data_IF_128675760296
#
_entry.id   IF_128675760296
#
_cell.length_a   1.000
_cell.length_b   1.000
_cell.length_c   1.000
_cell.angle_alpha   90.00
_cell.angle_beta   90.00
_cell.angle_gamma   90.00
#
_symmetry.space_group_name_H-M   'P 1'
#
loop_
_entity.id
_entity.type
_entity.pdbx_description
1 polymer ?
#
# COMPACT_ATOMS: atom_id res chain seq x y z
N UNK A 1 -58.28 8.61 -6.31
CA UNK A 1 -57.18 9.59 -5.83
C UNK A 1 -55.80 7.99 -6.32
N UNK A 2 -54.82 8.26 -7.20
CA UNK A 2 -54.09 7.24 -7.18
C UNK A 2 -53.06 7.11 -6.22
N UNK A 3 -53.23 6.77 -5.39
CA UNK A 3 -52.22 6.07 -4.56
C UNK A 3 -51.02 6.28 -4.69
N UNK A 4 -50.35 7.13 -4.94
CA UNK A 4 -48.69 6.84 -5.15
C UNK A 4 -48.12 8.26 -4.56
N UNK A 5 -47.30 8.12 -3.70
CA UNK A 5 -46.50 9.31 -2.99
C UNK A 5 -45.13 9.02 -3.46
N UNK A 6 -44.68 10.29 -4.00
CA UNK A 6 -42.85 10.45 -4.65
C UNK A 6 -42.01 9.91 -3.55
N UNK A 7 -41.33 9.41 -3.63
CA UNK A 7 -39.68 9.09 -2.16
C UNK A 7 -38.76 9.22 -2.93
N UNK A 8 -37.72 10.64 -2.44
CA UNK A 8 -36.15 10.47 -3.53
C UNK A 8 -35.54 9.42 -2.43
N UNK A 9 -35.27 8.30 -3.66
CA UNK A 9 -34.32 7.55 -2.86
C UNK A 9 -33.07 7.86 -3.29
N UNK A 10 -32.02 8.35 -2.33
CA UNK A 10 -30.88 8.57 -2.28
C UNK A 10 -29.69 7.52 -2.27
N UNK A 11 -29.12 7.13 -3.79
CA UNK A 11 -28.33 6.04 -3.55
C UNK A 11 -27.12 5.92 -3.34
N UNK A 12 -26.71 7.67 -2.39
CA UNK A 12 -25.38 7.90 -1.40
C UNK A 12 -25.12 6.44 -0.44
N UNK A 13 -23.99 5.94 -1.12
CA UNK A 13 -23.49 4.97 0.08
C UNK A 13 -22.14 6.11 0.71
N UNK A 14 -22.71 6.19 2.41
CA UNK A 14 -21.68 6.96 2.85
C UNK A 14 -21.46 6.05 3.63
N UNK A 15 -19.94 5.82 3.21
CA UNK A 15 -18.91 4.69 3.42
C UNK A 15 -18.36 5.19 5.10
N UNK A 16 -19.20 4.44 6.22
CA UNK A 16 -19.08 5.13 7.50
C UNK A 16 -17.47 3.57 7.67
N UNK A 17 -16.98 4.23 8.54
CA UNK A 17 -15.14 3.34 9.29
C UNK A 17 -16.19 2.32 10.18
N UNK A 18 -15.68 1.31 10.10
CA UNK A 18 -15.42 0.40 11.14
C UNK A 18 -15.48 0.51 12.03
N UNK A 19 -16.03 0.54 13.76
CA UNK A 19 -15.41 0.44 15.30
C UNK A 19 -13.98 0.38 14.87
N UNK A 20 -13.29 -0.74 14.28
CA UNK A 20 -12.37 -1.42 14.86
C UNK A 20 -10.89 -0.38 14.02
N UNK A 21 -11.70 0.22 12.64
CA UNK A 21 -10.65 1.28 11.82
C UNK A 21 -10.94 2.18 13.19
N UNK A 22 -11.47 3.28 13.45
CA UNK A 22 -11.54 4.04 14.17
C UNK A 22 -10.79 4.02 15.31
N UNK A 23 -11.07 2.80 16.22
CA UNK A 23 -9.91 2.41 17.35
C UNK A 23 -8.66 2.69 16.84
N UNK A 24 -8.18 1.85 15.56
CA UNK A 24 -6.74 1.75 15.56
C UNK A 24 -6.21 3.16 14.77
N UNK A 25 -7.21 3.92 13.68
CA UNK A 25 -7.13 5.48 13.78
C UNK A 25 -6.56 6.16 15.02
N UNK A 26 -7.70 5.90 16.07
CA UNK A 26 -7.43 6.86 17.79
C UNK A 26 -6.01 6.02 17.64
N UNK A 27 -5.55 5.22 17.79
CA UNK A 27 -4.04 4.75 18.27
C UNK A 27 -3.19 5.40 17.59
N UNK A 28 -3.18 5.59 16.12
CA UNK A 28 -2.18 6.35 15.58
C UNK A 28 -1.80 7.53 15.54
N UNK A 29 -2.92 8.42 16.18
CA UNK A 29 -2.82 9.79 16.49
C UNK A 29 -2.24 10.35 17.72
N UNK A 30 -2.27 8.85 18.51
CA UNK A 30 -1.88 9.51 19.71
C UNK A 30 -0.27 8.69 19.30
N UNK A 31 0.11 7.84 18.58
CA UNK A 31 1.72 7.32 18.08
C UNK A 31 2.13 8.63 17.57
N UNK A 32 1.60 9.19 16.76
CA UNK A 32 1.48 10.76 15.89
C UNK A 32 2.06 11.75 16.91
N UNK A 33 1.07 12.05 18.07
CA UNK A 33 1.16 12.98 18.73
C UNK A 33 2.27 12.61 19.84
N UNK A 34 2.83 11.64 20.08
CA UNK A 34 4.03 11.51 20.88
C UNK A 34 5.23 11.42 20.25
N UNK A 35 5.69 10.92 19.08
CA UNK A 35 6.77 11.23 17.71
C UNK A 35 6.53 12.84 17.55
N UNK A 36 5.85 13.42 17.63
CA UNK A 36 5.84 14.74 17.49
C UNK A 36 6.60 15.50 18.56
N UNK A 37 5.82 15.61 20.01
CA UNK A 37 6.44 15.56 21.19
C UNK A 37 7.48 15.41 21.36
N UNK A 38 7.99 14.18 20.80
CA UNK A 38 9.58 13.91 20.94
C UNK A 38 10.50 14.05 20.16
N UNK A 39 9.71 16.06 19.22
CA UNK A 39 11.31 16.10 18.57
C UNK A 39 11.11 15.40 17.19
N UNK A 40 10.47 14.05 16.98
CA UNK A 40 11.04 13.67 15.73
C UNK A 40 10.80 13.92 14.66
N UNK A 41 11.51 13.86 13.24
CA UNK A 41 11.34 14.33 12.03
C UNK A 41 9.93 13.30 11.40
N UNK A 42 9.49 14.03 10.99
CA UNK A 42 8.05 13.15 10.56
C UNK A 42 8.16 13.29 8.53
N UNK A 43 7.73 12.23 8.30
CA UNK A 43 7.90 12.65 6.99
C UNK A 43 6.30 11.83 6.43
N UNK A 44 6.31 12.03 5.70
CA UNK A 44 4.82 11.16 4.37
C UNK A 44 5.48 10.78 2.88
N UNK A 45 5.48 9.45 3.38
CA UNK A 45 5.50 8.18 1.81
C UNK A 45 3.84 8.50 1.05
N UNK A 46 4.33 7.93 0.11
CA UNK A 46 2.56 7.84 -1.04
C UNK A 46 3.28 7.89 -2.43
N UNK A 47 2.42 6.98 -3.08
CA UNK A 47 2.49 6.85 -4.70
C UNK A 47 2.11 7.22 -5.27
N UNK A 48 1.89 7.66 -6.29
CA UNK A 48 0.52 8.54 -7.63
C UNK A 48 1.19 8.55 -8.49
N UNK A 49 0.29 7.93 -9.56
CA UNK A 49 0.18 7.41 -11.03
C UNK A 49 -0.46 8.13 -11.89
N UNK A 50 0.12 8.66 -13.00
CA UNK A 50 -0.07 9.71 -13.93
C UNK A 50 -0.17 8.99 -15.47
N UNK A 51 -1.37 8.37 -15.76
CA UNK A 51 -1.59 7.99 -16.48
C UNK A 51 -1.77 8.92 -18.33
N UNK A 52 -1.27 8.52 -19.08
CA UNK A 52 -0.87 9.43 -20.96
C UNK A 52 -2.81 9.25 -21.41
N UNK A 53 -3.61 8.70 -20.54
CA UNK A 53 -5.25 8.89 -21.26
C UNK A 53 -6.14 9.90 -19.81
N UNK A 54 -5.02 9.96 -18.89
CA UNK A 54 -5.71 11.04 -17.94
C UNK A 54 -6.80 12.36 -18.12
N UNK A 55 -7.98 12.61 -18.01
CA UNK A 55 -8.46 13.54 -18.95
C UNK A 55 -9.02 15.16 -18.20
N UNK A 56 -8.92 15.98 -18.60
CA UNK A 56 -9.86 16.85 -17.69
C UNK A 56 -11.12 16.50 -17.06
N UNK A 57 -11.29 16.83 -16.45
CA UNK A 57 -12.55 16.95 -15.62
C UNK A 57 -13.91 17.33 -16.06
N UNK A 58 -13.07 18.59 -16.44
CA UNK A 58 -13.92 19.93 -16.96
C UNK A 58 -13.39 20.46 -18.61
N UNK A 59 -14.24 20.54 -19.43
CA UNK A 59 -14.03 21.21 -20.36
C UNK A 59 -14.96 22.43 -21.09
N UNK A 60 -14.77 22.99 -21.62
CA UNK A 60 -15.35 24.39 -22.29
C UNK A 60 -16.17 24.12 -23.39
N UNK A 61 -17.20 24.13 -23.59
CA UNK A 61 -18.02 23.93 -24.94
C UNK A 61 -18.03 25.02 -25.72
N UNK A 62 -17.60 25.03 -27.26
CA UNK A 62 -18.31 25.78 -27.88
C UNK A 62 -19.68 26.47 -27.62
N UNK A 63 -19.85 27.61 -28.48
CA UNK A 63 -21.38 28.49 -28.52
C UNK A 63 -22.52 27.12 -29.72
N UNK A 64 -21.51 26.15 -29.99
CA UNK A 64 -22.28 25.59 -31.39
C UNK A 64 -22.45 23.94 -30.68
N UNK A 65 -22.33 24.20 -29.45
CA UNK A 65 -22.07 22.54 -28.68
C UNK A 65 -21.20 21.52 -29.12
N UNK A 66 -19.88 21.91 -29.63
CA UNK A 66 -18.62 21.43 -29.74
C UNK A 66 -17.74 21.41 -28.75
N UNK A 67 -18.00 20.01 -28.12
CA UNK A 67 -16.80 19.61 -26.72
C UNK A 67 -17.28 18.02 -26.12
N UNK A 68 -16.39 17.85 -26.10
CA UNK A 68 -15.92 16.19 -26.06
C UNK A 68 -15.03 16.23 -24.68
N UNK A 69 -15.58 15.81 -23.48
CA UNK A 69 -14.59 15.18 -22.78
C UNK A 69 -14.58 13.61 -24.01
N UNK A 70 -13.09 12.96 -23.97
CA UNK A 70 -13.13 11.85 -23.83
C UNK A 70 -12.61 11.21 -23.08
N UNK A 71 -13.03 9.98 -23.00
CA UNK A 71 -13.17 9.03 -22.19
C UNK A 71 -12.10 8.26 -22.11
N UNK A 72 -11.53 8.16 -20.61
CA UNK A 72 -10.34 7.54 -20.74
C UNK A 72 -10.73 6.30 -20.89
N UNK A 73 -9.77 5.42 -21.62
CA UNK A 73 -9.94 4.03 -21.68
C UNK A 73 -8.48 3.61 -21.17
N UNK A 74 -7.90 3.98 -20.33
CA UNK A 74 -6.66 3.58 -19.13
C UNK A 74 -5.71 3.03 -20.12
N UNK A 75 -5.71 3.37 -21.64
CA UNK A 75 -5.03 2.92 -22.33
C UNK A 75 -3.63 4.06 -22.35
N UNK A 76 -2.22 3.40 -22.82
CA UNK A 76 -1.28 4.07 -22.63
C UNK A 76 0.15 4.16 -21.75
N UNK A 77 1.39 4.82 -21.73
CA UNK A 77 1.58 5.15 -20.75
C UNK A 77 1.61 5.52 -19.51
N UNK A 78 2.02 4.96 -18.53
CA UNK A 78 1.81 5.06 -17.06
C UNK A 78 3.05 5.76 -16.29
N UNK A 79 2.65 6.98 -15.53
CA UNK A 79 4.30 7.31 -15.04
C UNK A 79 3.89 7.02 -13.41
N UNK A 80 4.57 6.39 -12.74
CA UNK A 80 4.76 6.53 -11.42
C UNK A 80 5.56 7.81 -10.67
N UNK A 81 5.10 8.33 -9.69
CA UNK A 81 5.96 9.15 -8.79
C UNK A 81 5.91 8.89 -7.47
N UNK A 82 6.89 8.63 -6.77
CA UNK A 82 7.32 8.26 -5.24
C UNK A 82 7.94 8.87 -5.09
N UNK A 83 7.75 9.92 -3.91
CA UNK A 83 7.92 10.64 -2.87
C UNK A 83 8.01 10.84 -1.36
N UNK A 84 9.10 11.36 -0.70
CA UNK A 84 8.59 11.79 0.85
C UNK A 84 8.13 13.26 0.68
N UNK A 85 7.42 13.65 1.74
CA UNK A 85 6.99 15.02 1.65
C UNK A 85 7.11 15.43 3.48
N UNK A 86 7.20 16.40 4.08
CA UNK A 86 7.61 16.51 5.47
C UNK A 86 6.52 18.27 5.65
N UNK A 87 6.70 18.72 6.57
CA UNK A 87 6.06 20.32 6.57
C UNK A 87 6.78 21.49 5.94
N UNK A 88 7.87 20.90 5.47
CA UNK A 88 8.72 22.26 4.51
C UNK A 88 8.36 21.58 2.98
N UNK A 89 7.88 20.66 2.56
CA UNK A 89 7.39 20.25 1.52
C UNK A 89 7.99 18.92 0.74
N UNK A 90 8.11 18.60 -0.57
CA UNK A 90 8.96 17.60 -1.21
C UNK A 90 10.19 17.28 -0.58
N UNK A 91 11.18 16.25 -0.12
CA UNK A 91 12.53 16.32 -0.26
C UNK A 91 12.67 15.94 -1.59
N UNK A 92 13.10 16.30 -2.33
CA UNK A 92 13.73 16.22 -3.74
C UNK A 92 14.54 14.75 -4.03
N UNK A 93 15.29 14.93 -3.27
CA UNK A 93 16.64 13.86 -3.48
C UNK A 93 15.76 12.47 -3.33
N UNK A 94 14.66 12.04 -2.77
CA UNK A 94 13.91 11.22 -2.81
C UNK A 94 12.64 10.92 -3.78
N UNK A 95 12.66 11.99 -4.61
CA UNK A 95 11.70 11.98 -5.70
C UNK A 95 12.12 11.16 -6.45
N UNK A 96 11.21 9.97 -7.01
CA UNK A 96 11.45 9.12 -8.31
C UNK A 96 10.45 9.06 -9.17
N UNK A 97 10.22 9.33 -10.47
CA UNK A 97 9.54 9.36 -11.46
C UNK A 97 9.95 8.00 -12.68
N UNK A 98 9.30 7.04 -12.66
CA UNK A 98 9.74 6.25 -13.89
C UNK A 98 8.24 5.77 -14.95
N UNK A 99 8.61 5.65 -15.83
CA UNK A 99 7.54 5.17 -16.92
C UNK A 99 7.49 3.75 -16.43
N UNK A 100 6.40 2.95 -16.13
CA UNK A 100 6.12 1.71 -16.32
C UNK A 100 5.94 0.15 -16.84
N UNK A 101 5.89 0.96 -18.13
CA UNK A 101 6.26 0.36 -19.24
C UNK A 101 7.49 0.06 -19.88
N UNK A 102 8.17 1.07 -20.01
CA UNK A 102 9.50 1.06 -20.15
C UNK A 102 10.86 1.05 -19.40
N UNK A 103 10.16 1.20 -17.89
CA UNK A 103 11.39 1.54 -17.16
C UNK A 103 11.52 0.24 -16.25
N UNK A 104 10.37 0.34 -15.29
CA UNK A 104 10.23 -0.27 -14.19
C UNK A 104 8.66 -0.34 -14.10
N UNK A 105 8.28 -1.16 -13.29
CA UNK A 105 6.76 -0.98 -12.28
C UNK A 105 7.06 -1.11 -10.89
N UNK A 106 6.55 -0.35 -10.22
CA UNK A 106 6.09 -0.24 -8.75
C UNK A 106 6.43 -2.20 -8.17
N UNK A 107 6.66 -2.19 -7.77
CA UNK A 107 7.11 -3.53 -6.79
C UNK A 107 7.21 -3.62 -5.63
N UNK A 108 7.99 -5.02 -4.91
CA UNK A 108 8.28 -4.68 -3.54
C UNK A 108 9.63 -5.01 -3.64
N UNK A 109 10.45 -5.25 -4.24
CA UNK A 109 12.07 -5.08 -4.77
C UNK A 109 12.53 -3.94 -4.97
N UNK A 110 11.45 -3.20 -5.88
CA UNK A 110 12.10 -1.39 -6.21
C UNK A 110 11.98 -0.70 -4.70
N UNK A 111 10.81 -1.04 -4.14
CA UNK A 111 10.27 -0.12 -3.08
C UNK A 111 11.33 -0.39 -2.07
N UNK A 112 11.55 -1.74 -1.85
CA UNK A 112 12.70 -1.77 -0.51
C UNK A 112 14.18 -1.00 -1.10
N UNK A 113 14.49 -1.45 -2.52
CA UNK A 113 15.49 -0.36 -3.10
C UNK A 113 15.45 1.10 -2.45
N UNK A 114 14.28 1.64 -2.90
CA UNK A 114 14.06 3.24 -3.18
C UNK A 114 14.10 3.87 -1.13
N UNK A 115 13.32 3.03 -0.40
CA UNK A 115 13.38 2.92 0.60
C UNK A 115 14.12 2.79 1.49
N UNK A 116 15.40 2.22 1.16
CA UNK A 116 16.65 1.87 1.84
C UNK A 116 17.93 3.34 1.44
N UNK A 117 17.53 3.56 -0.01
CA UNK A 117 18.19 4.68 -0.13
C UNK A 117 18.25 5.91 0.35
N UNK A 118 16.55 6.13 0.56
CA UNK A 118 16.25 6.99 0.74
C UNK A 118 15.70 7.50 2.74
N UNK A 119 16.22 6.26 3.15
CA UNK A 119 16.34 6.34 4.97
C UNK A 119 18.03 6.43 4.95
N UNK A 120 18.76 5.90 4.53
CA UNK A 120 19.94 6.25 4.20
C UNK A 120 20.91 7.88 3.76
N UNK A 121 19.98 8.40 3.41
CA UNK A 121 20.17 10.10 2.80
C UNK A 121 19.77 11.01 4.29
N UNK A 122 18.51 10.73 4.41
CA UNK A 122 17.60 10.68 5.72
C UNK A 122 18.68 11.17 7.05
N UNK A 123 19.38 9.72 7.14
CA UNK A 123 20.53 9.59 7.86
C UNK A 123 21.89 10.47 8.09
N UNK A 124 21.65 10.64 6.64
CA UNK A 124 22.92 11.94 6.14
C UNK A 124 22.75 13.38 6.64
N UNK A 125 21.40 13.58 6.27
CA UNK A 125 21.39 14.83 6.47
C UNK A 125 20.94 15.00 7.59
N UNK A 126 20.21 14.41 8.68
CA UNK A 126 19.57 14.90 9.94
C UNK A 126 21.13 14.77 11.25
N UNK A 127 21.79 13.23 10.51
CA UNK A 127 22.64 12.78 11.24
C UNK A 127 21.90 11.75 12.49
N UNK A 128 22.77 10.92 13.03
CA UNK A 128 22.38 9.42 13.53
C UNK A 128 21.98 9.33 14.31
N UNK A 129 21.94 10.70 15.54
CA UNK A 129 20.94 11.12 17.09
C UNK A 129 19.57 11.31 16.44
N UNK A 130 19.17 11.55 15.40
CA UNK A 130 18.10 12.55 15.16
C UNK A 130 17.08 11.23 14.88
N UNK A 131 15.43 11.01 15.92
CA UNK A 131 14.40 10.83 15.23
C UNK A 131 13.88 10.72 14.44
N UNK A 132 14.04 10.23 12.97
CA UNK A 132 13.23 9.72 11.66
C UNK A 132 12.52 8.98 11.92
N UNK A 133 10.75 9.44 11.33
CA UNK A 133 9.65 8.20 10.69
C UNK A 133 9.12 8.95 9.67
N UNK A 134 9.41 8.04 9.02
CA UNK A 134 8.84 7.38 7.70
C UNK A 134 7.26 7.20 7.90
N UNK A 135 5.73 7.66 7.41
CA UNK A 135 4.88 7.28 7.45
C UNK A 135 4.75 6.51 6.04
N UNK A 136 4.26 5.94 5.78
CA UNK A 136 3.95 4.86 4.61
C UNK A 136 2.12 4.28 5.42
N UNK A 137 1.69 4.08 4.21
CA UNK A 137 0.21 3.29 3.85
C UNK A 137 0.95 1.72 4.24
N UNK A 138 -0.30 0.52 4.04
CA UNK A 138 -0.52 -0.69 4.30
C UNK A 138 -0.57 -1.00 2.97
N UNK A 139 -0.13 -0.87 1.94
CA UNK A 139 0.25 -1.29 0.57
C UNK A 139 0.83 -2.58 0.76
N UNK A 140 0.42 -3.63 0.19
CA UNK A 140 0.96 -5.24 -0.03
C UNK A 140 2.59 -4.64 -0.36
N UNK A 141 2.75 -4.00 -1.11
CA UNK A 141 4.12 -4.34 -1.86
C UNK A 141 4.93 -3.52 -0.72
N UNK A 142 4.84 -2.76 0.23
CA UNK A 142 5.72 -2.26 1.45
C UNK A 142 6.02 -3.00 2.39
N UNK A 143 5.02 -4.57 2.30
CA UNK A 143 5.07 -5.46 3.24
C UNK A 143 5.77 -6.75 2.73
N UNK A 144 6.70 -7.02 2.52
CA UNK A 144 6.99 -8.13 1.21
C UNK A 144 7.75 -8.60 2.46
N UNK A 145 7.51 -9.99 3.61
CA UNK A 145 8.24 -10.54 4.27
C UNK A 145 9.03 -11.54 3.22
N UNK A 146 10.27 -11.42 4.48
CA UNK A 146 11.13 -12.60 4.14
C UNK A 146 11.15 -14.38 3.58
N UNK A 147 11.42 -14.93 2.87
CA UNK A 147 11.29 -16.08 2.28
C UNK A 147 10.65 -16.98 3.51
N UNK A 148 11.91 -17.27 4.33
CA UNK A 148 11.32 -18.05 6.06
C UNK A 148 10.57 -17.53 6.51
N UNK A 149 9.43 -15.96 6.58
CA UNK A 149 8.76 -15.83 7.58
C UNK A 149 7.40 -15.64 6.17
N UNK A 150 7.60 -15.77 5.36
CA UNK A 150 5.86 -15.86 4.25
C UNK A 150 5.06 -17.58 5.03
N UNK A 151 3.93 -17.10 5.48
CA UNK A 151 2.95 -17.96 5.70
C UNK A 151 2.62 -18.65 4.49
N UNK A 152 2.70 -20.25 5.01
CA UNK A 152 1.90 -21.44 4.29
C UNK A 152 0.77 -20.54 3.30
N UNK A 153 0.41 -20.57 1.73
CA UNK A 153 -0.77 -19.90 1.48
C UNK A 153 -1.73 -21.12 1.11
N UNK A 154 -2.86 -20.68 0.95
CA UNK A 154 -4.48 -21.92 0.55
C UNK A 154 -4.09 -22.48 -1.28
N UNK A 155 -3.47 -21.47 -1.96
CA UNK A 155 -3.45 -21.89 -3.35
C UNK A 155 -2.02 -22.99 -3.26
N UNK A 156 -1.31 -22.57 -2.60
CA UNK A 156 0.14 -23.80 -2.38
C UNK A 156 -0.78 -25.60 -2.60
N UNK A 157 0.22 -25.90 -3.38
CA UNK A 157 -0.03 -27.38 -3.72
C UNK A 157 -0.13 -28.24 -2.24
N UNK A 158 -0.44 -29.46 -2.00
CA UNK A 158 0.03 -30.16 -0.42
C UNK A 158 1.67 -30.46 -0.74
N UNK A 159 2.42 -30.52 -1.48
CA UNK A 159 3.52 -30.55 -1.06
C UNK A 159 3.93 -29.66 -0.99
N UNK A 160 4.17 -28.16 -1.62
CA UNK A 160 4.73 -27.01 -1.32
C UNK A 160 4.33 -26.67 0.24
N UNK A 161 2.82 -26.94 0.53
CA UNK A 161 3.20 -26.50 2.14
C UNK A 161 3.93 -27.12 3.03
N UNK A 162 3.97 -28.97 2.77
CA UNK A 162 4.83 -29.95 3.38
C UNK A 162 6.58 -29.80 3.60
N UNK A 163 6.90 -28.79 2.14
CA UNK A 163 8.27 -28.89 2.13
C UNK A 163 8.75 -27.25 2.81
N UNK A 164 7.51 -26.35 3.00
CA UNK A 164 7.17 -24.92 4.41
C UNK A 164 7.78 -25.73 5.57
N UNK A 165 6.96 -27.10 5.97
CA UNK A 165 6.60 -27.53 7.38
C UNK A 165 8.16 -28.37 7.01
N UNK A 166 8.85 -28.83 6.43
CA UNK A 166 10.03 -29.59 6.97
C UNK A 166 11.37 -28.12 7.01
N UNK A 167 11.21 -27.40 5.93
CA UNK A 167 11.72 -25.99 6.00
C UNK A 167 11.83 -25.20 7.35
N UNK A 168 10.92 -25.42 7.99
CA UNK A 168 10.83 -24.61 9.65
C UNK A 168 10.91 -25.46 10.39
N UNK A 169 11.25 -27.10 10.10
CA UNK A 169 11.45 -28.11 11.19
C UNK A 169 10.01 -28.75 12.09
N UNK A 170 9.17 -28.34 11.33
CA UNK A 170 7.93 -28.70 12.01
C UNK A 170 7.45 -29.86 11.42
N UNK A 171 7.18 -30.96 12.50
CA UNK A 171 7.07 -32.21 12.45
C UNK A 171 5.62 -32.34 11.79
N UNK A 172 5.15 -33.46 11.09
CA UNK A 172 3.50 -33.81 9.99
C UNK A 172 3.75 -35.20 9.34
N UNK A 173 2.42 -35.84 9.63
CA UNK A 173 1.69 -37.17 9.70
C UNK A 173 2.15 -36.96 7.96
N UNK A 174 2.14 -37.68 7.12
CA UNK A 174 2.18 -38.10 5.44
C UNK A 174 0.68 -37.93 5.02
N UNK A 175 0.03 -38.71 5.62
CA UNK A 175 -1.85 -38.67 5.68
C UNK A 175 -2.69 -37.71 6.05
N UNK A 176 -2.25 -36.61 6.19
CA UNK A 176 -2.62 -35.45 6.94
C UNK A 176 -3.33 -34.77 5.48
N UNK A 177 -4.20 -34.22 5.62
CA UNK A 177 -4.84 -33.41 4.26
C UNK A 177 -4.11 -32.28 4.08
N UNK A 178 -4.06 -31.31 2.87
CA UNK A 178 -3.99 -29.98 3.01
C UNK A 178 -4.54 -29.18 4.13
N UNK A 179 -5.91 -29.29 4.05
CA UNK A 179 -6.07 -28.32 5.03
C UNK A 179 -5.68 -28.66 6.49
N UNK A 180 -5.35 -29.75 7.18
CA UNK A 180 -4.71 -30.18 8.27
C UNK A 180 -3.11 -29.40 8.46
N UNK A 181 -2.61 -29.73 7.06
CA UNK A 181 -1.13 -29.70 7.22
C UNK A 181 -1.22 -27.48 7.40
N UNK A 182 -2.14 -27.01 6.71
CA UNK A 182 -2.50 -25.77 6.59
C UNK A 182 -2.83 -24.66 7.79
N UNK A 183 -3.50 -25.52 8.36
CA UNK A 183 -3.72 -25.52 9.86
C UNK A 183 -2.45 -25.19 10.62
N UNK A 184 -1.89 -26.56 11.21
CA UNK A 184 -0.99 -26.70 11.67
C UNK A 184 0.57 -25.68 11.05
N UNK A 185 0.78 -25.16 9.79
CA UNK A 185 1.30 -24.13 9.52
C UNK A 185 1.24 -23.06 10.09
N UNK A 186 -0.09 -22.56 10.35
CA UNK A 186 -0.85 -21.54 10.95
C UNK A 186 -0.42 -21.29 12.36
N UNK A 187 -0.84 -22.23 12.83
CA UNK A 187 -0.22 -22.37 15.00
C UNK A 187 0.93 -22.03 14.72
N UNK A 188 2.09 -22.55 13.65
CA UNK A 188 3.65 -22.67 13.41
C UNK A 188 4.19 -21.19 13.10
N UNK A 189 2.91 -20.33 12.71
CA UNK A 189 4.02 -19.14 12.51
C UNK A 189 5.06 -18.70 12.78
N UNK A 190 6.17 -18.51 12.06
CA UNK A 190 7.33 -17.59 12.75
C UNK A 190 6.59 -16.47 12.43
N UNK A 191 7.69 -15.17 13.67
CA UNK A 191 7.10 -13.82 13.66
C UNK A 191 7.82 -12.85 12.41
N UNK A 192 6.60 -12.08 11.97
CA UNK A 192 6.97 -11.61 10.73
C UNK A 192 8.10 -10.71 10.61
N UNK A 193 9.03 -11.67 9.28
CA UNK A 193 10.10 -10.13 9.33
C UNK A 193 9.61 -9.90 8.19
N UNK A 194 10.17 -8.58 7.64
CA UNK A 194 9.98 -7.74 6.32
C UNK A 194 11.33 -7.48 5.89
N UNK A 195 11.72 -7.77 4.69
CA UNK A 195 12.75 -7.16 3.82
C UNK A 195 13.37 -5.97 3.98
#
# INVERSE_FOLDING_TARGET
>A
MLGFTFKQISNTKIPLEGIEIEAQRAIFYRKMGNLRSTGAHIFYHDETWSNASEEKRSIWFSDTGEGRLRKSDGKGARLAISAIIDQHGFHLPSVEIFNCTTDHNMDSEHFIKWIKSTSFRLRDEHGPNDRICIIIDNATLHSELTDDTKPAKRAWRKSEIQQWLIRHRIHFDPIMTKAELLELASINRPAKRYK
#
